data_IF_773281006828
#
_entry.id   IF_773281006828
#
_cell.length_a   1.000
_cell.length_b   1.000
_cell.length_c   1.000
_cell.angle_alpha   90.00
_cell.angle_beta   90.00
_cell.angle_gamma   90.00
#
_symmetry.space_group_name_H-M   'P 1'
#
loop_
_entity.id
_entity.type
_entity.pdbx_description
1 polymer ?
#
# COMPACT_ATOMS: atom_id res chain seq x y z
N UNK A 1 -7.28 32.58 -3.27
CA UNK A 1 -8.61 31.04 -3.22
C UNK A 1 -7.72 29.68 -3.70
N UNK A 2 -7.32 28.93 -2.71
CA UNK A 2 -6.69 27.58 -2.78
C UNK A 2 -7.62 26.91 -4.09
N UNK A 3 -6.90 26.38 -4.95
CA UNK A 3 -7.84 25.32 -5.54
C UNK A 3 -6.80 23.96 -5.85
N UNK A 4 -6.93 23.17 -4.81
CA UNK A 4 -6.22 21.49 -4.77
C UNK A 4 -6.74 21.08 -5.98
N UNK A 5 -5.67 20.97 -6.63
CA UNK A 5 -5.44 19.81 -7.97
C UNK A 5 -5.66 18.14 -7.04
N UNK A 6 -6.83 17.22 -7.14
CA UNK A 6 -6.78 16.41 -6.87
C UNK A 6 -6.52 15.33 -8.46
N UNK A 7 -5.01 14.70 -8.18
CA UNK A 7 -4.61 14.21 -8.91
C UNK A 7 -5.40 13.24 -9.53
N UNK A 8 -4.96 13.51 -11.33
CA UNK A 8 -5.48 13.11 -12.56
C UNK A 8 -4.61 11.87 -12.66
N UNK A 9 -5.26 10.34 -12.13
CA UNK A 9 -4.52 9.07 -12.43
C UNK A 9 -4.01 9.07 -13.91
N UNK A 10 -2.77 9.37 -14.24
CA UNK A 10 -2.13 9.94 -15.42
C UNK A 10 -2.73 8.53 -16.24
N UNK A 11 -3.87 8.01 -17.16
CA UNK A 11 -4.05 6.47 -18.25
C UNK A 11 -3.19 6.36 -19.14
N UNK A 12 -2.92 5.21 -18.05
CA UNK A 12 -1.26 4.67 -18.63
C UNK A 12 -2.56 3.07 -20.08
N UNK A 13 -2.55 3.75 -21.02
CA UNK A 13 -3.39 3.20 -22.32
C UNK A 13 -2.32 1.60 -22.74
N UNK A 14 -2.54 0.27 -22.16
CA UNK A 14 -2.04 -0.83 -22.38
C UNK A 14 -3.07 -0.98 -23.65
N UNK A 15 -2.20 -1.42 -24.67
CA UNK A 15 -2.17 -2.77 -25.95
C UNK A 15 -3.21 -3.57 -25.47
N UNK A 16 -4.65 -3.47 -26.40
CA UNK A 16 -4.96 -4.77 -25.63
C UNK A 16 -4.31 -5.68 -26.79
N UNK A 17 -4.00 -7.31 -26.50
CA UNK A 17 -4.14 -8.05 -27.49
C UNK A 17 -4.91 -9.30 -27.45
N UNK A 18 -5.43 -9.13 -28.60
CA UNK A 18 -6.70 -9.42 -29.06
C UNK A 18 -6.68 -10.91 -28.75
N UNK A 19 -7.40 -11.99 -27.73
CA UNK A 19 -7.66 -13.22 -27.28
C UNK A 19 -8.62 -13.68 -27.37
N UNK A 20 -9.50 -14.84 -28.13
CA UNK A 20 -10.55 -15.01 -28.21
C UNK A 20 -11.68 -15.26 -26.89
N UNK A 21 -12.94 -14.88 -27.61
CA UNK A 21 -14.14 -14.81 -26.88
C UNK A 21 -14.27 -15.97 -26.26
N UNK A 22 -14.47 -16.36 -24.83
CA UNK A 22 -14.45 -17.57 -23.92
C UNK A 22 -13.59 -17.47 -22.76
N UNK A 23 -12.49 -17.10 -22.83
CA UNK A 23 -11.61 -16.20 -21.57
C UNK A 23 -12.64 -15.25 -21.07
N UNK A 24 -12.92 -14.93 -19.66
CA UNK A 24 -12.87 -13.89 -18.96
C UNK A 24 -11.67 -13.51 -18.85
N UNK A 25 -10.87 -12.36 -19.49
CA UNK A 25 -9.45 -11.45 -19.98
C UNK A 25 -9.42 -11.38 -18.52
N UNK A 26 -8.15 -12.24 -17.58
CA UNK A 26 -8.16 -11.74 -16.29
C UNK A 26 -7.17 -10.08 -16.36
N UNK A 27 -8.00 -9.26 -15.70
CA UNK A 27 -7.34 -7.99 -16.21
C UNK A 27 -6.03 -7.52 -15.41
N UNK A 28 -5.31 -7.58 -16.82
CA UNK A 28 -4.22 -6.76 -16.05
C UNK A 28 -3.42 -6.12 -15.43
N UNK A 29 -2.76 -6.37 -14.09
CA UNK A 29 -2.39 -5.32 -13.12
C UNK A 29 -0.88 -5.18 -13.37
N UNK A 30 -0.41 -3.95 -13.65
CA UNK A 30 1.11 -3.91 -14.02
C UNK A 30 1.69 -4.75 -12.29
N UNK A 31 2.52 -5.12 -12.27
CA UNK A 31 3.34 -5.47 -11.14
C UNK A 31 4.59 -4.70 -11.02
N UNK A 32 4.83 -3.62 -12.20
CA UNK A 32 5.95 -2.51 -11.56
C UNK A 32 5.56 -1.09 -10.95
N UNK A 33 4.18 -0.89 -11.15
CA UNK A 33 3.17 0.12 -10.34
C UNK A 33 2.39 -0.36 -8.79
N UNK A 34 2.08 -1.93 -8.88
CA UNK A 34 1.02 -2.59 -7.99
C UNK A 34 2.08 -3.98 -7.23
N UNK A 35 1.82 -3.57 -5.92
CA UNK A 35 2.20 -4.99 -5.53
C UNK A 35 0.89 -6.03 -5.41
N UNK A 36 0.52 -6.66 -5.69
CA UNK A 36 -0.43 -7.99 -5.14
C UNK A 36 0.39 -8.28 -3.66
N UNK A 37 -0.83 -8.60 -2.57
CA UNK A 37 -0.65 -9.06 -1.46
C UNK A 37 -1.78 -10.11 -1.25
N UNK A 38 -2.91 -10.25 -1.84
CA UNK A 38 -3.95 -11.68 -1.29
C UNK A 38 -4.93 -12.14 -2.47
N UNK A 39 -5.63 -12.68 -2.60
CA UNK A 39 -6.83 -12.91 -3.69
C UNK A 39 -7.93 -13.81 -2.34
N UNK A 40 -8.99 -13.59 -2.40
CA UNK A 40 -10.08 -13.97 -1.86
C UNK A 40 -11.06 -14.61 -2.85
N UNK A 41 -12.10 -15.37 -2.90
CA UNK A 41 -13.12 -15.81 -3.96
C UNK A 41 -13.70 -14.68 -4.80
N UNK A 42 -13.95 -13.61 -4.12
CA UNK A 42 -14.49 -12.11 -4.98
C UNK A 42 -13.34 -11.27 -5.55
N UNK A 43 -13.06 -11.22 -4.97
CA UNK A 43 -11.67 -10.12 -5.36
C UNK A 43 -10.37 -10.23 -4.77
N UNK A 44 -9.14 -9.86 -5.65
CA UNK A 44 -7.72 -9.49 -5.61
C UNK A 44 -7.76 -8.27 -5.37
N UNK A 45 -6.63 -8.15 -4.01
CA UNK A 45 -6.09 -6.67 -3.42
C UNK A 45 -4.79 -6.28 -3.77
N UNK A 46 -4.23 -5.10 -4.11
CA UNK A 46 -3.16 -4.66 -4.90
C UNK A 46 -2.65 -3.47 -3.84
N UNK A 47 -1.60 -2.63 -3.91
CA UNK A 47 -1.44 -1.10 -3.77
C UNK A 47 -0.29 -0.70 -4.14
N UNK A 48 -0.98 0.44 -4.65
CA UNK A 48 0.08 1.00 -5.40
C UNK A 48 1.49 1.69 -4.90
N UNK A 49 2.80 0.53 -5.04
CA UNK A 49 3.98 0.90 -4.42
C UNK A 49 4.86 1.84 -5.21
N UNK A 50 4.23 2.29 -6.16
CA UNK A 50 4.78 3.59 -6.95
C UNK A 50 4.91 5.08 -6.26
N UNK A 51 3.34 4.97 -6.01
CA UNK A 51 2.46 6.47 -5.36
C UNK A 51 2.06 6.47 -4.47
N UNK A 52 2.75 5.34 -3.39
CA UNK A 52 2.47 5.22 -2.05
C UNK A 52 3.33 6.52 -1.35
N UNK A 53 2.81 7.58 -0.43
CA UNK A 53 3.99 8.66 -0.15
C UNK A 53 3.62 8.49 1.35
N UNK A 54 4.49 9.19 2.35
CA UNK A 54 4.34 9.93 3.81
C UNK A 54 3.45 11.10 3.76
N UNK A 55 2.54 11.34 4.48
CA UNK A 55 1.92 12.64 4.95
C UNK A 55 2.67 13.77 4.85
N UNK A 56 2.46 15.03 4.37
CA UNK A 56 2.67 16.02 4.24
C UNK A 56 2.19 17.35 5.17
N UNK A 57 2.87 17.70 5.89
CA UNK A 57 2.03 19.26 6.35
C UNK A 57 3.57 20.12 6.81
N UNK A 58 2.63 21.34 6.33
CA UNK A 58 3.23 22.80 6.39
C UNK A 58 4.65 22.41 5.55
N UNK A 59 4.61 21.76 4.35
CA UNK A 59 5.95 21.21 3.95
C UNK A 59 6.59 19.92 4.73
N UNK A 60 6.61 19.83 5.53
CA UNK A 60 7.48 18.89 6.64
C UNK A 60 6.80 17.55 6.39
N UNK A 61 7.40 16.24 6.06
CA UNK A 61 7.14 14.90 6.02
C UNK A 61 7.11 14.87 7.51
N UNK A 62 5.91 13.92 7.38
CA UNK A 62 5.57 13.16 8.60
C UNK A 62 5.49 11.30 8.85
N UNK A 63 6.82 11.10 8.82
CA UNK A 63 6.69 9.63 8.79
C UNK A 63 5.90 8.76 9.67
N UNK A 64 4.90 9.23 10.12
CA UNK A 64 4.21 8.48 11.21
C UNK A 64 2.63 8.24 9.94
N UNK A 65 2.88 9.14 8.80
CA UNK A 65 1.80 9.01 7.78
C UNK A 65 1.83 8.59 6.71
N UNK A 66 0.93 7.48 6.44
CA UNK A 66 1.35 6.71 5.21
C UNK A 66 -0.15 7.00 3.97
N UNK A 67 0.16 7.87 2.89
CA UNK A 67 -1.11 7.84 2.52
C UNK A 67 -0.96 6.26 0.89
N UNK A 68 -1.67 5.57 0.60
CA UNK A 68 -1.58 4.53 -0.04
C UNK A 68 -2.65 4.81 -1.16
N UNK A 69 -2.63 4.76 -2.63
CA UNK A 69 -3.67 4.34 -3.11
C UNK A 69 -3.66 2.62 -3.35
N UNK A 70 -4.75 2.16 -3.64
CA UNK A 70 -5.31 0.78 -3.54
C UNK A 70 -5.63 0.27 -4.64
N UNK A 71 -5.79 -1.30 -5.19
CA UNK A 71 -6.25 -1.19 -6.20
C UNK A 71 -7.40 -2.66 -5.65
N UNK A 72 -8.76 -2.83 -5.59
CA UNK A 72 -9.48 -4.48 -5.58
C UNK A 72 -9.97 -4.86 -7.86
N UNK A 73 -9.48 -6.23 -7.91
CA UNK A 73 -10.03 -6.39 -9.13
C UNK A 73 -11.33 -7.41 -8.64
N UNK A 74 -12.66 -7.36 -9.14
CA UNK A 74 -13.69 -8.18 -9.13
C UNK A 74 -13.82 -9.04 -10.10
N UNK A 75 -14.59 -10.44 -9.03
CA UNK A 75 -15.06 -11.71 -10.03
C UNK A 75 -16.27 -10.78 -10.42
N UNK A 76 -17.15 -11.71 -11.48
CA UNK A 76 -18.17 -11.68 -11.99
C UNK A 76 -19.49 -11.65 -10.96
N UNK A 77 -18.98 -12.30 -9.71
CA UNK A 77 -20.52 -12.42 -8.80
C UNK A 77 -20.19 -11.35 -8.11
N UNK A 78 -19.09 -10.71 -7.69
CA UNK A 78 -18.49 -9.20 -7.33
C UNK A 78 -19.59 -8.38 -7.65
N UNK A 79 -19.03 -8.28 -9.09
CA UNK A 79 -19.25 -7.20 -10.09
C UNK A 79 -21.02 -7.24 -9.88
N UNK A 80 -21.83 -8.29 -10.09
CA UNK A 80 -23.02 -8.33 -9.88
C UNK A 80 -23.52 -8.08 -8.15
N UNK A 81 -22.83 -8.32 -7.48
CA UNK A 81 -23.32 -7.75 -6.25
C UNK A 81 -23.10 -6.28 -5.94
N UNK A 82 -22.12 -5.19 -6.75
CA UNK A 82 -22.14 -3.89 -6.36
C UNK A 82 -23.36 -3.26 -6.99
N UNK A 83 -23.36 -4.05 -8.66
CA UNK A 83 -25.07 -3.76 -9.66
C UNK A 83 -25.96 -4.15 -8.71
N UNK A 84 -25.84 -5.06 -7.77
CA UNK A 84 -27.49 -5.19 -7.53
C UNK A 84 -27.52 -4.38 -6.02
N UNK A 85 -26.34 -4.08 -5.02
CA UNK A 85 -26.74 -2.80 -4.25
C UNK A 85 -26.76 -1.80 -4.85
N UNK A 86 -26.08 -1.52 -5.64
CA UNK A 86 -26.05 0.24 -6.25
C UNK A 86 -27.77 0.20 -6.99
N UNK A 87 -28.55 -0.86 -7.44
CA UNK A 87 -29.89 -0.73 -7.87
C UNK A 87 -30.73 -0.74 -7.05
N UNK A 88 -30.23 -1.61 -6.19
CA UNK A 88 -31.47 -1.64 -4.65
C UNK A 88 -31.42 -0.39 -3.98
N UNK A 89 -30.42 0.72 -4.02
CA UNK A 89 -30.22 2.18 -3.47
C UNK A 89 -30.85 2.92 -4.37
N UNK A 90 -31.47 2.60 -6.06
CA UNK A 90 -31.42 3.55 -6.66
C UNK A 90 -31.10 4.73 -7.09
N UNK A 91 -29.79 4.27 -7.63
CA UNK A 91 -28.51 5.08 -7.77
C UNK A 91 -28.39 4.97 -9.69
N UNK A 92 -27.47 5.31 -9.91
CA UNK A 92 -27.40 5.59 -11.50
C UNK A 92 -26.68 4.01 -11.71
N UNK A 93 -26.74 3.43 -12.60
CA UNK A 93 -26.05 2.54 -12.95
C UNK A 93 -25.31 2.60 -14.55
N UNK A 94 -25.20 3.64 -14.76
CA UNK A 94 -24.53 4.37 -16.27
C UNK A 94 -23.14 3.98 -15.96
N UNK A 95 -22.37 3.36 -16.72
CA UNK A 95 -21.01 2.88 -17.31
C UNK A 95 -20.43 1.40 -16.20
N UNK A 96 -21.39 1.19 -15.34
CA UNK A 96 -21.70 -0.39 -14.55
C UNK A 96 -21.32 -1.24 -15.32
N UNK A 97 -21.97 -1.25 -16.50
CA UNK A 97 -21.51 -2.79 -17.61
C UNK A 97 -20.05 -2.69 -18.02
N UNK A 98 -19.56 -1.77 -18.05
CA UNK A 98 -17.59 -2.09 -17.92
C UNK A 98 -16.97 -2.08 -16.32
N UNK A 99 -17.81 -2.05 -15.28
CA UNK A 99 -17.21 -2.48 -13.55
C UNK A 99 -16.37 -3.36 -13.67
N UNK A 100 -15.09 -3.29 -13.18
CA UNK A 100 -13.87 -4.49 -13.27
C UNK A 100 -13.65 -4.00 -11.37
N UNK A 101 -13.90 -3.31 -11.05
CA UNK A 101 -12.99 -3.54 -9.70
C UNK A 101 -13.21 -2.06 -9.00
N UNK A 102 -12.51 -1.49 -7.85
CA UNK A 102 -11.82 -0.78 -7.50
C UNK A 102 -10.84 -0.02 -7.02
N UNK A 103 -10.59 1.11 -6.74
CA UNK A 103 -9.50 1.74 -6.35
C UNK A 103 -10.46 2.76 -4.40
N UNK A 104 -8.95 2.22 -4.05
CA UNK A 104 -9.16 3.16 -2.35
C UNK A 104 -7.85 3.76 -2.13
N UNK A 105 -8.09 5.02 -1.21
CA UNK A 105 -7.34 6.09 -1.03
C UNK A 105 -6.96 5.71 0.70
N UNK A 106 -6.11 5.05 1.24
CA UNK A 106 -6.12 4.89 1.96
C UNK A 106 -5.03 6.08 3.10
N UNK A 107 -5.12 6.23 4.17
CA UNK A 107 -4.02 7.18 4.96
C UNK A 107 -4.14 6.36 6.36
N UNK A 108 -3.02 5.70 6.36
CA UNK A 108 -2.68 4.97 7.74
C UNK A 108 -2.13 6.06 8.74
N UNK A 109 -2.29 5.94 9.91
CA UNK A 109 -1.23 6.35 11.10
C UNK A 109 -0.46 4.99 11.81
N UNK A 110 0.57 5.60 11.52
CA UNK A 110 1.31 4.32 11.98
C UNK A 110 1.65 4.38 13.36
N UNK A 111 1.26 5.84 14.13
CA UNK A 111 1.87 5.78 15.38
C UNK A 111 0.46 5.58 16.43
N UNK A 112 -0.77 5.69 15.62
CA UNK A 112 -2.24 5.50 16.31
C UNK A 112 -2.45 4.30 16.18
N UNK A 113 -2.26 3.45 14.87
CA UNK A 113 -2.08 1.88 13.92
C UNK A 113 -3.81 1.91 13.87
N UNK A 114 -3.71 3.35 13.00
CA UNK A 114 -5.11 3.11 12.43
C UNK A 114 -5.27 3.50 11.03
N UNK A 115 -6.15 2.95 9.93
CA UNK A 115 -6.08 3.48 9.02
C UNK A 115 -7.89 3.98 8.18
N UNK A 116 -8.22 5.16 7.78
CA UNK A 116 -8.63 6.05 7.37
C UNK A 116 -9.11 5.15 5.66
N UNK A 117 -10.05 4.81 5.34
CA UNK A 117 -10.13 4.94 3.87
C UNK A 117 -10.73 6.26 3.38
N UNK A 118 -10.02 7.17 2.54
CA UNK A 118 -10.47 8.88 2.39
C UNK A 118 -11.29 8.86 1.63
N UNK A 119 -11.17 7.90 0.34
CA UNK A 119 -11.83 7.58 -0.97
C UNK A 119 -12.17 6.86 -1.58
N UNK A 120 -13.06 5.92 -1.86
CA UNK A 120 -13.44 4.85 -2.54
C UNK A 120 -14.04 5.65 -3.96
N UNK A 121 -13.29 4.82 -5.17
CA UNK A 121 -13.83 4.91 -6.21
C UNK A 121 -14.25 4.05 -7.66
N UNK A 122 -15.37 3.24 -7.82
CA UNK A 122 -15.81 2.28 -8.68
C UNK A 122 -14.75 2.41 -10.02
N UNK A 123 -14.62 1.35 -10.82
CA UNK A 123 -13.58 1.55 -11.95
C UNK A 123 -13.43 0.58 -12.80
N UNK A 124 -14.10 1.42 -14.11
CA UNK A 124 -13.86 0.99 -15.48
C UNK A 124 -13.09 -0.21 -16.31
N UNK A 125 -13.26 -0.88 -16.77
CA UNK A 125 -11.89 -1.69 -18.05
C UNK A 125 -10.80 -1.24 -18.32
N UNK A 126 -11.15 0.10 -18.61
CA UNK A 126 -10.01 1.14 -19.13
C UNK A 126 -9.45 1.88 -17.80
N UNK A 127 -9.51 1.52 -16.46
CA UNK A 127 -9.20 1.87 -15.06
C UNK A 127 -9.80 3.50 -14.90
N UNK A 128 -10.77 4.00 -15.89
CA UNK A 128 -11.41 4.87 -15.72
C UNK A 128 -12.46 5.14 -14.60
N UNK A 129 -12.63 5.77 -13.57
CA UNK A 129 -13.54 5.94 -12.74
C UNK A 129 -15.02 6.34 -13.10
N UNK A 130 -15.96 5.23 -12.79
CA UNK A 130 -17.40 5.22 -13.07
C UNK A 130 -17.94 6.20 -11.71
N UNK A 131 -18.00 6.12 -10.75
CA UNK A 131 -17.98 6.61 -9.35
C UNK A 131 -17.30 6.98 -8.34
N UNK A 132 -17.18 7.74 -7.67
CA UNK A 132 -16.28 8.48 -6.98
C UNK A 132 -17.10 9.48 -5.45
N UNK A 133 -16.65 8.20 -4.05
CA UNK A 133 -17.34 8.37 -2.74
C UNK A 133 -15.93 8.90 -1.84
N UNK A 134 -16.37 10.09 -1.67
CA UNK A 134 -15.77 10.58 -0.05
C UNK A 134 -15.38 10.18 1.01
N UNK A 135 -14.89 9.77 1.63
CA UNK A 135 -15.12 8.97 3.28
C UNK A 135 -14.06 9.31 4.13
N UNK A 136 -13.61 10.50 3.82
CA UNK A 136 -13.11 11.76 4.84
C UNK A 136 -13.50 11.56 6.05
N UNK A 137 -14.71 11.39 6.26
CA UNK A 137 -16.00 11.33 7.48
C UNK A 137 -16.05 10.56 8.33
N UNK A 138 -15.57 9.25 7.62
CA UNK A 138 -15.70 8.14 8.32
C UNK A 138 -14.80 7.66 9.76
N UNK A 139 -15.20 7.48 10.68
CA UNK A 139 -14.35 7.27 11.60
C UNK A 139 -12.94 5.76 11.25
N UNK A 140 -11.70 6.36 11.61
CA UNK A 140 -10.85 5.47 11.30
C UNK A 140 -10.76 3.83 12.08
N UNK A 141 -10.73 2.87 10.93
CA UNK A 141 -10.53 1.55 11.76
C UNK A 141 -9.37 1.47 12.60
N UNK A 142 -8.89 0.94 13.66
CA UNK A 142 -7.89 0.73 14.42
C UNK A 142 -7.61 -0.79 14.37
N UNK A 143 -6.56 -1.35 13.64
CA UNK A 143 -5.74 -2.08 13.59
C UNK A 143 -6.09 -3.14 14.64
N UNK A 144 -5.88 -2.50 16.14
CA UNK A 144 -5.84 -3.74 16.94
C UNK A 144 -7.17 -4.25 17.34
N UNK A 145 -8.17 -3.64 16.60
CA UNK A 145 -9.61 -4.19 16.31
C UNK A 145 -9.81 -5.58 15.53
N UNK A 146 -8.54 -5.54 14.31
CA UNK A 146 -9.04 -6.44 13.32
C UNK A 146 -8.54 -7.43 14.21
N UNK A 147 -9.04 -8.62 13.86
CA UNK A 147 -8.57 -10.00 14.16
C UNK A 147 -7.31 -10.96 13.04
N UNK A 148 -6.28 -11.82 13.45
CA UNK A 148 -5.21 -12.24 12.61
C UNK A 148 -6.14 -12.77 11.55
N UNK A 149 -7.29 -13.40 11.17
CA UNK A 149 -8.00 -13.63 10.37
C UNK A 149 -8.89 -12.28 8.99
N UNK A 150 -9.00 -11.55 9.86
CA UNK A 150 -9.53 -10.01 9.09
C UNK A 150 -8.42 -9.64 8.06
N UNK A 151 -9.07 -9.90 6.33
CA UNK A 151 -9.00 -10.22 5.51
C UNK A 151 -7.92 -8.22 4.97
N UNK A 152 -8.77 -7.24 5.67
CA UNK A 152 -8.52 -6.04 5.00
C UNK A 152 -7.50 -5.81 6.15
N UNK A 153 -7.31 -6.59 7.76
CA UNK A 153 -6.06 -6.26 8.41
C UNK A 153 -5.14 -7.07 8.17
N UNK A 154 -5.06 -8.29 6.76
CA UNK A 154 -4.06 -8.74 6.42
C UNK A 154 -3.48 -7.87 5.61
N UNK A 155 -3.97 -7.17 4.52
CA UNK A 155 -3.85 -6.35 3.44
C UNK A 155 -3.36 -5.02 4.33
N UNK A 156 -3.70 -4.17 5.53
CA UNK A 156 -3.18 -3.22 5.78
C UNK A 156 -1.57 -3.58 6.39
N UNK A 157 -1.26 -4.71 7.14
CA UNK A 157 -0.34 -4.75 7.31
C UNK A 157 0.79 -5.22 6.37
N UNK A 158 0.30 -5.63 5.23
CA UNK A 158 1.32 -6.06 4.00
C UNK A 158 1.62 -4.78 3.72
N UNK A 159 0.88 -3.42 3.67
CA UNK A 159 1.29 -2.22 3.28
C UNK A 159 2.51 -1.74 4.13
N UNK A 160 2.07 -1.64 5.21
CA UNK A 160 3.12 -1.53 6.91
C UNK A 160 4.49 -1.98 6.54
N UNK A 161 4.48 -3.59 6.23
CA UNK A 161 5.14 -4.43 6.24
C UNK A 161 6.31 -3.84 4.61
N UNK A 162 5.54 -3.41 3.75
CA UNK A 162 6.25 -3.24 2.92
C UNK A 162 6.84 -1.75 3.22
N UNK A 163 5.74 -0.43 3.36
CA UNK A 163 6.49 0.59 3.66
C UNK A 163 7.85 0.60 4.70
N UNK A 164 7.78 -0.09 5.65
CA UNK A 164 8.77 -0.37 6.46
C UNK A 164 10.05 -1.17 6.11
N UNK A 165 9.99 -1.86 4.82
CA UNK A 165 11.03 -2.54 4.48
C UNK A 165 11.85 -1.09 3.30
N UNK A 166 10.49 0.16 2.85
CA UNK A 166 10.88 0.59 1.80
C UNK A 166 11.33 2.02 2.26
N UNK A 167 11.12 2.09 3.58
CA UNK A 167 10.98 3.71 3.98
C UNK A 167 12.11 4.75 3.38
N UNK A 168 13.32 4.57 2.88
CA UNK A 168 13.69 5.15 2.02
C UNK A 168 13.24 5.89 0.68
N UNK A 169 13.33 5.07 0.23
CA UNK A 169 12.51 5.08 -1.69
C UNK A 169 11.40 5.58 -0.81
N UNK A 170 10.26 5.46 -0.29
CA UNK A 170 8.91 6.43 0.08
C UNK A 170 9.18 7.67 0.60
N UNK A 171 10.33 7.93 1.53
CA UNK A 171 10.71 9.31 1.84
C UNK A 171 11.03 10.07 0.18
N UNK A 172 11.96 9.50 -0.38
CA UNK A 172 12.44 10.45 -2.03
C UNK A 172 11.67 10.55 -2.48
N UNK A 173 10.60 9.80 -3.11
CA UNK A 173 9.25 10.68 -3.85
C UNK A 173 8.28 11.06 -3.12
N UNK A 174 8.26 11.66 -2.00
CA UNK A 174 7.25 12.14 -1.01
C UNK A 174 7.89 13.68 -1.33
N UNK A 175 6.62 14.46 -1.58
CA UNK A 175 7.07 15.69 -1.99
C UNK A 175 6.91 16.77 -0.64
N UNK A 176 7.68 16.83 -0.02
CA UNK A 176 8.06 17.50 1.55
C UNK A 176 9.57 17.10 1.96
N UNK A 177 10.02 17.84 2.97
CA UNK A 177 10.97 18.30 3.11
C UNK A 177 11.25 17.39 4.48
N UNK A 178 12.14 16.50 5.08
CA UNK A 178 12.82 15.66 6.05
C UNK A 178 13.31 16.24 6.94
N UNK A 179 13.05 16.29 8.17
CA UNK A 179 13.59 17.30 9.60
C UNK A 179 15.01 16.29 9.41
N UNK A 180 15.74 16.83 10.63
CA UNK A 180 17.15 16.20 10.64
C UNK A 180 17.13 15.20 11.24
N UNK A 181 15.80 15.59 12.48
CA UNK A 181 15.71 14.15 13.05
C UNK A 181 15.52 13.00 12.63
N UNK A 182 14.38 13.12 11.38
CA UNK A 182 14.05 12.06 10.51
C UNK A 182 15.01 11.09 9.92
N UNK A 183 15.39 12.23 8.68
CA UNK A 183 17.31 11.93 8.28
C UNK A 183 17.75 11.24 9.00
N UNK A 184 18.12 11.24 10.10
CA UNK A 184 19.10 10.25 11.47
C UNK A 184 18.24 8.98 11.16
N UNK A 185 17.29 8.92 11.93
CA UNK A 185 16.27 7.54 11.91
C UNK A 185 16.34 6.81 10.45
N UNK A 186 16.21 7.58 9.26
CA UNK A 186 16.31 6.76 7.83
C UNK A 186 17.31 6.55 7.46
N UNK A 187 18.91 7.21 7.77
CA UNK A 187 20.29 6.92 8.04
C UNK A 187 20.29 5.63 8.59
N UNK A 188 19.77 5.27 10.28
CA UNK A 188 20.11 4.41 10.81
C UNK A 188 20.09 2.96 10.39
N UNK A 189 18.49 3.33 9.71
CA UNK A 189 17.51 1.81 9.38
C UNK A 189 18.46 1.75 7.79
N UNK A 190 18.69 2.55 7.03
CA UNK A 190 19.61 2.71 6.16
C UNK A 190 20.68 1.39 6.26
N UNK A 191 21.28 1.58 7.49
CA UNK A 191 22.97 0.93 7.90
C UNK A 191 22.29 -0.61 8.64
N UNK A 192 21.41 -0.05 8.87
CA UNK A 192 20.64 -2.06 9.54
C UNK A 192 20.47 -2.96 8.91
N UNK A 193 19.64 -2.40 7.32
CA UNK A 193 19.65 -3.07 6.26
C UNK A 193 20.37 -3.33 5.57
N UNK A 194 21.35 -2.62 5.27
CA UNK A 194 22.53 -2.67 4.35
C UNK A 194 23.63 -3.73 5.52
N UNK A 195 23.66 -3.66 6.74
CA UNK A 195 24.26 -4.73 7.15
C UNK A 195 23.60 -6.11 7.03
N UNK A 196 22.35 -6.49 7.73
CA UNK A 196 21.87 -7.35 7.50
C UNK A 196 21.17 -8.02 6.14
N UNK A 197 21.74 -7.02 4.87
CA UNK A 197 21.59 -8.05 3.80
C UNK A 197 22.90 -8.38 3.68
N UNK A 198 24.04 -7.75 3.68
CA UNK A 198 25.75 -8.27 4.00
C UNK A 198 25.62 -9.56 4.79
N UNK A 199 25.22 -9.76 5.63
CA UNK A 199 25.20 -10.79 6.72
C UNK A 199 24.32 -12.17 6.03
N UNK A 200 23.11 -11.65 5.07
CA UNK A 200 22.68 -12.82 4.53
C UNK A 200 23.01 -13.33 3.28
N UNK A 201 24.09 -12.63 2.97
CA UNK A 201 24.93 -12.53 1.68
C UNK A 201 26.27 -13.20 1.94
N UNK A 202 27.30 -13.12 3.22
CA UNK A 202 28.17 -13.34 3.57
C UNK A 202 28.00 -14.49 4.71
N UNK A 203 27.01 -15.42 5.14
CA UNK A 203 26.48 -16.06 6.54
C UNK A 203 27.95 -16.76 6.53
N UNK A 204 29.15 -17.05 6.16
CA UNK A 204 30.00 -17.94 6.77
C UNK A 204 30.77 -16.46 8.30
N UNK A 205 31.02 -15.14 7.64
CA UNK A 205 31.40 -14.32 8.25
C UNK A 205 30.68 -13.70 9.37
N UNK A 206 29.54 -13.63 9.59
CA UNK A 206 28.34 -12.95 10.39
C UNK A 206 28.75 -13.88 11.78
N UNK A 207 29.38 -15.05 11.93
CA UNK A 207 29.55 -15.60 12.94
C UNK A 207 31.27 -15.12 14.19
N UNK A 208 31.70 -14.35 12.80
CA UNK A 208 32.96 -14.22 13.54
C UNK A 208 32.72 -13.05 14.42
N UNK A 209 31.76 -11.89 14.21
CA UNK A 209 31.74 -11.07 15.47
C UNK A 209 31.22 -11.54 16.62
N UNK A 210 29.96 -12.32 16.37
CA UNK A 210 29.67 -13.38 17.91
C UNK A 210 30.56 -13.80 19.15
N UNK A 211 31.64 -14.27 17.96
CA UNK A 211 32.84 -15.07 18.88
C UNK A 211 33.77 -14.44 19.35
N UNK A 212 34.12 -12.73 18.90
CA UNK A 212 34.91 -11.90 19.44
C UNK A 212 34.55 -11.23 21.05
N UNK A 213 33.31 -10.86 20.63
CA UNK A 213 32.23 -10.21 22.38
C UNK A 213 32.43 -11.05 23.60
N UNK A 214 32.29 -12.67 23.45
CA UNK A 214 31.91 -13.98 23.70
C UNK A 214 33.43 -13.77 24.68
N UNK A 215 34.67 -13.70 24.22
CA UNK A 215 36.11 -13.86 24.44
C UNK A 215 36.58 -12.94 24.96
N UNK A 216 36.03 -11.65 24.63
CA UNK A 216 36.80 -10.10 25.83
C UNK A 216 35.63 -10.32 26.77
N UNK A 217 34.57 -10.31 27.21
CA UNK A 217 33.46 -10.60 28.53
C UNK A 217 34.11 -11.98 29.19
N UNK A 218 34.60 -13.14 28.82
CA UNK A 218 35.10 -14.24 29.87
C UNK A 218 36.97 -13.90 30.50
N UNK A 219 36.78 -12.84 29.52
CA UNK A 219 38.80 -11.81 30.02
C UNK A 219 38.43 -11.06 31.16
N UNK A 220 37.32 -9.97 31.17
CA UNK A 220 37.12 -9.15 32.05
C UNK A 220 37.04 -9.89 33.43
N UNK A 221 35.87 -10.80 33.28
CA UNK A 221 35.08 -11.72 34.64
C UNK A 221 36.61 -12.60 35.26
N UNK A 222 37.49 -12.29 34.84
CA UNK A 222 38.83 -13.13 35.64
C UNK A 222 39.83 -12.23 35.92
N UNK A 223 39.43 -11.30 36.45
CA UNK A 223 40.75 -10.22 37.33
C UNK A 223 39.59 -9.82 38.30
#
# INVERSE_FOLDING_TARGET
MKRWFFGVLGAAAILAAILPKGTEAAVLVPEYIYEWVQSTARQSYYFNKAQMHYGVKDGIVDLNILVVPTLRTYDAIQIQDVVSKRRWKQLSLDGYDGLVGAAEYLTLNLKEGTVRITQHDDLDQDWGTIFSDKRSDEEPIRLANLSDKDVDGKFYQAIIAYANAHQIEIASRTNGTLTEADKKILEAKRKEWSKAQYEKDHPEEGNQHGAKDKKDNKKKNRT
#
